data_IF_775227650263
#
_entry.id   IF_775227650263
#
_cell.length_a   1.000
_cell.length_b   1.000
_cell.length_c   1.000
_cell.angle_alpha   90.00
_cell.angle_beta   90.00
_cell.angle_gamma   90.00
#
_symmetry.space_group_name_H-M   'P 1'
#
loop_
_entity.id
_entity.type
_entity.pdbx_description
1 polymer ?
#
# COMPACT_ATOMS: atom_id res chain seq x y z
N UNK A 1 25.67 -15.80 -2.65
CA UNK A 1 25.01 -14.47 -1.95
C UNK A 1 24.80 -14.83 -0.97
N UNK A 2 23.43 -15.38 -0.55
CA UNK A 2 22.95 -15.66 1.22
C UNK A 2 24.34 -16.23 2.33
N UNK A 3 25.12 -16.85 1.67
CA UNK A 3 26.50 -16.66 2.23
C UNK A 3 27.12 -15.35 2.93
N UNK A 4 27.40 -14.36 2.63
CA UNK A 4 27.31 -13.41 2.37
C UNK A 4 27.20 -12.26 3.66
N UNK A 5 25.81 -12.14 2.94
CA UNK A 5 24.86 -11.46 4.12
C UNK A 5 24.91 -12.18 5.09
N UNK A 6 24.47 -13.21 5.40
CA UNK A 6 24.31 -14.06 6.57
C UNK A 6 26.13 -14.04 7.36
N UNK A 7 27.05 -13.75 6.70
CA UNK A 7 28.46 -13.24 7.37
C UNK A 7 28.05 -11.48 7.73
N UNK A 8 27.75 -10.97 7.38
CA UNK A 8 27.98 -9.29 7.02
C UNK A 8 26.66 -9.63 8.96
N UNK A 9 25.38 -10.29 8.70
CA UNK A 9 24.73 -9.83 9.55
C UNK A 9 25.15 -10.18 11.37
N UNK A 10 26.02 -11.55 11.52
CA UNK A 10 27.01 -12.38 12.14
C UNK A 10 28.01 -11.08 12.53
N UNK A 11 28.75 -10.30 11.80
CA UNK A 11 29.58 -9.50 12.00
C UNK A 11 29.40 -8.23 12.79
N UNK A 12 27.83 -8.05 12.11
CA UNK A 12 26.69 -6.66 13.09
C UNK A 12 26.42 -6.81 14.03
N UNK A 13 26.36 -8.30 14.58
CA UNK A 13 25.59 -8.26 15.86
C UNK A 13 27.10 -8.41 16.60
N UNK A 14 27.99 -9.12 16.46
CA UNK A 14 29.50 -9.08 16.82
C UNK A 14 30.37 -7.80 17.12
N UNK A 15 29.95 -6.20 16.50
CA UNK A 15 30.94 -5.32 16.51
C UNK A 15 29.54 -3.80 17.06
N UNK A 16 28.40 -4.31 17.59
CA UNK A 16 27.62 -3.78 18.26
C UNK A 16 27.76 -3.28 19.28
N UNK A 17 27.98 -1.51 19.63
CA UNK A 17 28.07 -1.09 20.70
C UNK A 17 27.07 -0.78 21.84
N UNK A 18 27.61 -0.62 22.75
CA UNK A 18 26.96 -0.07 24.07
C UNK A 18 24.96 0.50 23.78
N UNK A 19 25.45 1.23 22.65
CA UNK A 19 24.30 2.38 21.95
C UNK A 19 22.89 1.06 21.27
N UNK A 20 23.80 0.55 20.65
CA UNK A 20 23.29 -0.24 19.60
C UNK A 20 22.47 -1.78 20.10
N UNK A 21 23.11 -2.04 21.35
CA UNK A 21 22.02 -2.79 21.86
C UNK A 21 21.41 -2.44 23.01
N UNK A 22 21.24 -0.95 23.04
CA UNK A 22 20.35 -0.08 23.96
C UNK A 22 18.62 -0.07 22.69
N UNK A 23 19.71 -0.14 21.79
CA UNK A 23 18.51 0.65 20.57
C UNK A 23 17.87 -0.68 20.36
N UNK A 24 18.29 -2.11 20.32
CA UNK A 24 17.60 -3.21 19.52
C UNK A 24 16.76 -3.44 21.11
N UNK A 25 17.70 -3.70 22.16
CA UNK A 25 16.89 -4.07 23.31
C UNK A 25 15.22 -2.95 23.19
N UNK A 26 15.25 -2.02 23.53
CA UNK A 26 14.03 -0.99 23.16
C UNK A 26 13.29 -1.21 22.02
N UNK A 27 14.09 -1.41 20.69
CA UNK A 27 12.94 -2.33 19.54
C UNK A 27 12.22 -3.45 20.06
N UNK A 28 12.72 -4.25 20.82
CA UNK A 28 12.17 -5.57 21.15
C UNK A 28 11.35 -5.54 22.35
N UNK A 29 11.95 -4.67 23.03
CA UNK A 29 10.19 -4.40 23.98
C UNK A 29 9.59 -3.81 23.46
N UNK A 30 9.56 -2.79 22.70
CA UNK A 30 8.60 -2.01 21.75
C UNK A 30 7.48 -2.56 21.27
N UNK A 31 8.52 -3.76 20.16
CA UNK A 31 7.81 -4.55 19.34
C UNK A 31 6.74 -5.51 20.11
N UNK A 32 7.45 -6.26 21.60
CA UNK A 32 6.68 -7.18 22.18
C UNK A 32 5.34 -6.65 22.72
N UNK A 33 5.48 -5.26 23.62
CA UNK A 33 4.46 -4.69 24.09
C UNK A 33 3.54 -4.49 22.91
N UNK A 34 3.86 -3.67 21.72
CA UNK A 34 2.68 -3.79 20.36
C UNK A 34 1.93 -4.92 20.22
N UNK A 35 2.72 -6.30 19.95
CA UNK A 35 2.29 -7.77 20.13
C UNK A 35 1.59 -8.49 21.16
N UNK A 36 1.52 -7.88 22.30
CA UNK A 36 0.38 -7.93 23.57
C UNK A 36 -1.19 -7.49 23.43
N UNK A 37 -0.50 -6.19 23.39
CA UNK A 37 -1.60 -5.63 22.97
C UNK A 37 -2.72 -5.76 21.75
N UNK A 38 -2.40 -6.51 20.63
CA UNK A 38 -2.55 -6.65 19.74
C UNK A 38 -3.52 -8.26 19.95
N UNK A 39 -2.63 -9.03 20.77
CA UNK A 39 -3.00 -10.03 21.31
C UNK A 39 -4.36 -9.65 22.15
N UNK A 40 -4.24 -9.14 23.13
CA UNK A 40 -5.19 -8.50 24.41
C UNK A 40 -6.30 -8.19 23.39
N UNK A 41 -6.18 -7.42 22.68
CA UNK A 41 -7.63 -6.57 22.13
C UNK A 41 -8.25 -8.06 21.22
N UNK A 42 -7.31 -8.68 20.19
CA UNK A 42 -8.04 -9.65 19.51
C UNK A 42 -9.00 -10.80 20.30
N UNK A 43 -8.23 -11.16 21.66
CA UNK A 43 -8.52 -12.00 22.59
C UNK A 43 -10.14 -11.69 23.24
N UNK A 44 -10.36 -10.15 23.56
CA UNK A 44 -11.38 -9.42 23.99
C UNK A 44 -12.40 -9.59 22.98
N UNK A 45 -12.14 -9.42 21.97
CA UNK A 45 -13.31 -9.17 20.32
C UNK A 45 -13.63 -10.75 20.35
N UNK A 46 -12.94 -11.97 20.30
CA UNK A 46 -13.25 -13.37 19.84
C UNK A 46 -13.88 -13.80 20.74
N UNK A 47 -14.05 -12.83 22.89
CA UNK A 47 -14.60 -13.46 23.71
C UNK A 47 -16.29 -12.70 23.73
N UNK A 48 -16.15 -11.65 23.08
CA UNK A 48 -17.43 -11.18 22.69
C UNK A 48 -17.96 -11.58 21.32
N UNK A 49 -17.29 -12.05 20.43
CA UNK A 49 -18.17 -12.70 19.35
C UNK A 49 -18.59 -13.85 19.78
N UNK A 50 -17.92 -14.55 20.82
CA UNK A 50 -18.21 -15.96 20.95
C UNK A 50 -19.31 -16.02 21.98
N UNK A 51 -19.60 -15.25 22.48
CA UNK A 51 -20.84 -15.16 23.72
C UNK A 51 -22.38 -15.19 22.92
N UNK A 52 -21.97 -14.65 21.41
CA UNK A 52 -23.19 -14.66 20.44
C UNK A 52 -24.02 -16.04 19.73
N UNK A 53 -25.07 -16.19 20.74
CA UNK A 53 -25.81 -17.93 20.58
C UNK A 53 -26.13 -17.69 19.03
N UNK A 54 -25.81 -19.09 18.68
CA UNK A 54 -25.67 -20.18 17.16
C UNK A 54 -24.80 -19.32 16.04
N UNK A 55 -24.21 -18.34 16.03
CA UNK A 55 -23.52 -17.50 15.30
C UNK A 55 -22.30 -17.22 15.33
N UNK A 56 -21.88 -17.40 16.91
CA UNK A 56 -20.77 -17.00 17.44
C UNK A 56 -19.62 -17.69 16.38
N UNK A 57 -19.64 -19.05 16.38
CA UNK A 57 -18.56 -20.15 15.85
C UNK A 57 -18.13 -19.61 14.22
N UNK A 58 -19.30 -19.79 13.71
CA UNK A 58 -19.27 -19.21 12.09
C UNK A 58 -18.93 -18.52 11.99
N UNK A 59 -19.08 -17.29 12.54
CA UNK A 59 -18.90 -15.76 12.45
C UNK A 59 -16.68 -16.21 12.84
N UNK A 60 -16.49 -16.44 13.96
CA UNK A 60 -14.83 -16.87 14.32
C UNK A 60 -14.60 -17.46 13.28
N UNK A 61 -14.63 -18.23 12.24
CA UNK A 61 -14.28 -18.95 11.35
C UNK A 61 -14.21 -18.31 10.07
N UNK A 62 -15.35 -17.04 10.13
CA UNK A 62 -15.43 -16.50 8.83
C UNK A 62 -14.46 -14.89 8.78
N UNK A 63 -14.00 -14.49 10.55
CA UNK A 63 -12.89 -13.89 10.73
C UNK A 63 -11.53 -14.22 9.95
N UNK A 64 -11.36 -15.51 10.23
CA UNK A 64 -10.08 -15.81 10.16
C UNK A 64 -10.25 -15.98 8.25
N UNK A 65 -11.01 -16.46 7.96
CA UNK A 65 -10.95 -16.58 6.20
C UNK A 65 -10.60 -14.72 5.66
N UNK A 66 -11.41 -13.73 6.21
CA UNK A 66 -11.33 -12.32 5.88
C UNK A 66 -9.47 -11.66 6.19
N UNK A 67 -9.42 -12.31 7.47
CA UNK A 67 -7.84 -11.64 8.18
C UNK A 67 -7.00 -12.23 6.66
N UNK A 68 -7.39 -13.78 6.54
CA UNK A 68 -6.22 -14.06 4.99
C UNK A 68 -6.41 -13.57 3.89
N UNK A 69 -7.67 -13.27 3.48
CA UNK A 69 -8.02 -12.63 2.69
C UNK A 69 -6.97 -11.42 2.60
N UNK A 70 -7.33 -10.59 3.60
CA UNK A 70 -6.61 -9.14 3.81
C UNK A 70 -5.10 -8.58 3.53
N UNK A 71 -4.79 -10.02 4.54
CA UNK A 71 -3.25 -10.44 4.41
C UNK A 71 -2.54 -10.74 3.02
N UNK A 72 -2.72 -11.78 2.10
CA UNK A 72 -2.84 -11.82 0.84
C UNK A 72 -3.15 -11.09 -0.09
N UNK A 73 -3.93 -10.11 -0.12
CA UNK A 73 -3.78 -8.56 -0.91
C UNK A 73 -3.07 -7.71 -0.63
N UNK A 74 -2.56 -7.46 0.55
CA UNK A 74 -1.46 -6.83 1.45
C UNK A 74 -0.30 -7.24 1.13
N UNK A 75 -0.22 -8.14 0.88
CA UNK A 75 1.58 -9.02 0.52
C UNK A 75 1.58 -9.04 -1.15
N UNK A 76 0.41 -8.64 -1.97
CA UNK A 76 0.73 -9.10 -3.43
C UNK A 76 1.09 -7.09 -3.34
N UNK A 77 0.12 -6.38 -2.72
CA UNK A 77 0.52 -4.87 -3.13
C UNK A 77 2.08 -4.62 -2.15
N UNK A 78 2.53 -5.61 -1.01
CA UNK A 78 3.91 -5.06 -0.19
C UNK A 78 4.86 -5.71 -1.40
N UNK A 79 4.73 -6.55 -2.14
CA UNK A 79 5.81 -7.48 -2.73
C UNK A 79 5.87 -6.81 -4.19
N UNK A 80 4.91 -6.25 -4.93
CA UNK A 80 4.93 -4.80 -6.34
C UNK A 80 6.17 -3.85 -5.65
N UNK A 81 5.48 -3.36 -4.56
CA UNK A 81 6.67 -2.40 -3.88
C UNK A 81 8.17 -2.65 -3.75
N UNK A 82 7.89 -3.66 -3.28
CA UNK A 82 10.05 -3.91 -2.41
C UNK A 82 10.26 -4.98 -3.81
N UNK A 83 9.29 -5.16 -4.23
CA UNK A 83 9.72 -5.58 -6.01
C UNK A 83 11.22 -4.81 -6.90
N UNK A 84 10.50 -3.74 -7.25
CA UNK A 84 10.79 -2.30 -7.28
C UNK A 84 12.31 -2.22 -6.99
N UNK A 85 12.25 -1.41 -5.11
CA UNK A 85 14.21 -1.65 -5.14
C UNK A 85 14.35 -2.27 -4.71
N UNK A 86 14.44 -3.69 -4.66
CA UNK A 86 15.06 -4.74 -4.67
C UNK A 86 15.43 -5.43 -5.59
N UNK A 87 14.78 -5.51 -6.26
CA UNK A 87 14.93 -6.54 -8.07
C UNK A 87 15.35 -5.50 -8.85
N UNK A 88 15.04 -4.36 -9.25
CA UNK A 88 14.98 -3.15 -10.28
C UNK A 88 16.01 -2.54 -10.05
N UNK A 89 16.28 -1.79 -8.76
CA UNK A 89 16.82 -0.43 -8.46
C UNK A 89 17.90 -0.89 -7.77
N UNK A 90 18.38 -1.61 -7.25
CA UNK A 90 18.94 -2.40 -5.81
C UNK A 90 20.61 -1.59 -6.54
N UNK A 91 21.11 -1.17 -5.48
CA UNK A 91 22.62 -0.84 -5.77
C UNK A 91 23.59 -1.77 -6.24
N UNK A 92 23.55 -2.55 -5.53
CA UNK A 92 24.70 -4.11 -5.69
C UNK A 92 24.00 -4.77 -7.43
N UNK A 93 22.92 -4.50 -8.06
CA UNK A 93 22.42 -4.97 -9.18
C UNK A 93 23.65 -4.72 -9.94
N UNK A 94 23.81 -3.72 -10.68
CA UNK A 94 25.03 -3.19 -11.80
C UNK A 94 26.24 -4.55 -11.37
N UNK A 95 27.17 -3.95 -10.05
CA UNK A 95 27.80 -5.13 -9.84
C UNK A 95 27.77 -6.46 -10.05
N UNK A 96 26.11 -6.71 -9.71
CA UNK A 96 26.33 -8.73 -10.04
C UNK A 96 25.92 -9.05 -11.34
N UNK A 97 25.73 -7.91 -12.73
CA UNK A 97 25.58 -7.90 -13.98
C UNK A 97 26.93 -8.24 -14.45
N UNK A 98 28.08 -7.98 -13.82
CA UNK A 98 29.43 -7.78 -14.32
C UNK A 98 29.89 -9.10 -14.13
N UNK A 99 29.42 -9.50 -13.08
CA UNK A 99 30.41 -11.12 -12.67
C UNK A 99 29.68 -12.06 -13.85
N UNK A 100 29.91 -13.42 -14.06
CA UNK A 100 30.12 -14.12 -14.57
C UNK A 100 28.97 -15.47 -13.71
N UNK A 101 28.21 -14.76 -13.62
CA UNK A 101 26.55 -15.53 -12.66
C UNK A 101 25.55 -15.22 -13.42
N UNK A 102 24.89 -16.65 -13.96
CA UNK A 102 24.00 -16.56 -14.80
C UNK A 102 22.70 -16.14 -14.27
N UNK A 103 22.16 -15.08 -15.10
CA UNK A 103 21.32 -13.87 -15.16
C UNK A 103 19.80 -14.47 -13.87
N UNK A 104 19.55 -15.90 -14.32
CA UNK A 104 18.65 -16.40 -13.58
C UNK A 104 18.81 -16.70 -11.75
N UNK A 105 19.69 -16.87 -11.49
CA UNK A 105 20.59 -17.17 -10.25
C UNK A 105 20.35 -15.75 -9.35
N UNK A 106 20.77 -14.86 -10.29
CA UNK A 106 20.71 -13.24 -9.87
C UNK A 106 18.86 -12.88 -9.81
N UNK A 107 18.19 -13.17 -10.42
CA UNK A 107 16.60 -13.24 -10.12
C UNK A 107 15.94 -14.14 -9.40
N UNK A 108 16.38 -15.17 -9.06
CA UNK A 108 15.93 -16.17 -7.53
C UNK A 108 16.26 -15.87 -6.57
N UNK A 109 17.57 -15.19 -6.31
CA UNK A 109 18.19 -14.67 -5.15
C UNK A 109 17.38 -13.14 -4.77
N UNK A 110 17.58 -12.37 -6.04
CA UNK A 110 16.16 -10.92 -5.47
C UNK A 110 15.19 -11.92 -5.39
N UNK A 111 14.42 -12.69 -6.03
CA UNK A 111 12.86 -12.48 -5.89
C UNK A 111 12.88 -13.18 -4.23
N UNK A 112 13.53 -14.56 -3.73
CA UNK A 112 13.50 -14.64 -2.53
C UNK A 112 13.80 -13.49 -0.89
N UNK A 113 14.89 -12.83 -1.42
CA UNK A 113 14.73 -11.33 -0.88
C UNK A 113 13.35 -10.37 -0.76
N UNK A 114 12.76 -10.49 -2.17
CA UNK A 114 11.37 -10.05 -1.94
C UNK A 114 10.62 -10.91 -1.41
N UNK A 115 10.21 -12.13 -1.64
CA UNK A 115 9.51 -12.90 -0.85
C UNK A 115 9.45 -12.99 0.59
N UNK A 116 10.86 -12.81 1.07
CA UNK A 116 11.55 -12.40 2.74
C UNK A 116 10.64 -11.23 2.80
N UNK A 117 10.98 -9.87 2.47
CA UNK A 117 10.38 -8.72 2.69
C UNK A 117 9.20 -8.44 2.99
N UNK A 118 8.62 -9.02 2.20
CA UNK A 118 7.29 -8.98 1.85
C UNK A 118 6.43 -9.08 3.38
N UNK A 119 6.89 -10.72 3.22
CA UNK A 119 6.31 -11.51 4.28
C UNK A 119 6.25 -11.61 5.92
N UNK A 120 7.88 -10.91 5.76
CA UNK A 120 7.92 -11.34 7.41
C UNK A 120 7.19 -10.67 8.24
N UNK A 121 6.98 -9.31 8.06
CA UNK A 121 6.11 -8.49 8.63
C UNK A 121 4.93 -9.05 9.24
N UNK A 122 3.79 -8.97 7.86
CA UNK A 122 2.62 -9.86 7.85
C UNK A 122 2.73 -10.82 8.33
N UNK A 123 3.71 -11.73 8.70
CA UNK A 123 3.58 -13.23 9.59
C UNK A 123 3.84 -13.05 11.15
N UNK A 124 4.63 -11.91 11.52
CA UNK A 124 4.52 -11.36 12.72
C UNK A 124 3.62 -11.06 13.53
N UNK A 125 2.19 -9.77 12.41
CA UNK A 125 1.15 -9.59 12.72
C UNK A 125 0.00 -11.09 12.62
N UNK A 126 0.40 -11.80 12.45
CA UNK A 126 -0.45 -12.83 12.48
C UNK A 126 -0.29 -13.76 13.41
N UNK A 127 0.58 -13.98 13.99
CA UNK A 127 1.27 -14.57 15.57
C UNK A 127 -0.06 -14.39 16.80
N UNK A 128 0.03 -13.04 16.85
CA UNK A 128 -0.89 -12.34 18.05
C UNK A 128 -2.79 -12.63 17.42
N UNK A 129 -2.79 -12.59 16.02
CA UNK A 129 -4.18 -12.79 16.38
C UNK A 129 -4.79 -14.37 16.22
N UNK A 130 -3.61 -15.29 16.04
CA UNK A 130 -4.00 -16.16 15.27
C UNK A 130 -3.83 -17.38 17.07
N UNK A 131 -2.75 -16.90 17.97
CA UNK A 131 -2.52 -16.96 19.21
C UNK A 131 -3.80 -17.08 19.83
N UNK A 132 -4.57 -15.69 20.27
CA UNK A 132 -6.15 -15.20 20.61
C UNK A 132 -7.13 -16.24 19.89
N UNK A 133 -6.69 -16.65 18.63
CA UNK A 133 -8.12 -17.92 18.00
C UNK A 133 -8.17 -19.07 18.33
N UNK A 134 -6.38 -19.37 19.10
CA UNK A 134 -6.27 -20.86 19.35
C UNK A 134 -6.57 -20.72 21.02
N UNK A 135 -6.24 -19.39 21.52
CA UNK A 135 -7.02 -19.68 23.13
C UNK A 135 -8.34 -20.24 23.26
N UNK A 136 -8.83 -19.11 22.69
CA UNK A 136 -10.50 -18.82 22.24
C UNK A 136 -11.30 -20.17 22.02
N UNK A 137 -10.34 -20.84 20.54
CA UNK A 137 -11.09 -22.51 20.28
C UNK A 137 -10.20 -23.77 21.04
N UNK A 138 -9.18 -22.88 22.51
CA UNK A 138 -8.63 -24.34 23.08
C UNK A 138 -8.04 -25.59 22.23
N UNK A 139 -7.67 -24.93 20.71
CA UNK A 139 -6.64 -25.71 20.15
C UNK A 139 -5.16 -25.99 20.70
N UNK A 140 -4.26 -26.93 20.66
CA UNK A 140 -3.28 -27.46 20.80
C UNK A 140 -1.76 -26.81 20.04
N UNK A 141 -0.83 -26.81 20.27
CA UNK A 141 0.15 -26.54 19.18
C UNK A 141 0.10 -26.62 18.24
N UNK A 142 0.15 -28.25 17.91
CA UNK A 142 -0.50 -28.54 16.54
C UNK A 142 -0.57 -27.77 15.59
N UNK A 143 -1.42 -26.88 15.82
CA UNK A 143 -2.16 -25.73 14.79
C UNK A 143 -1.28 -24.86 14.25
N UNK A 144 -0.10 -24.04 15.27
CA UNK A 144 0.72 -23.56 14.97
C UNK A 144 1.95 -23.85 13.99
N UNK A 145 2.28 -25.37 14.23
CA UNK A 145 3.00 -25.96 13.08
C UNK A 145 2.82 -26.11 11.61
N UNK A 146 1.23 -26.56 11.74
CA UNK A 146 0.34 -26.56 10.34
C UNK A 146 -0.10 -25.15 10.05
N UNK A 147 0.21 -23.84 10.69
CA UNK A 147 0.03 -22.96 10.07
C UNK A 147 1.54 -22.30 9.61
N UNK A 148 2.54 -22.46 9.86
CA UNK A 148 4.41 -22.61 9.86
C UNK A 148 4.32 -23.28 8.29
N UNK A 149 3.60 -24.32 8.17
CA UNK A 149 4.10 -25.18 7.44
C UNK A 149 3.05 -24.66 5.98
N UNK A 150 2.01 -24.58 6.35
CA UNK A 150 1.11 -23.88 4.89
C UNK A 150 1.37 -22.15 4.61
N UNK A 151 1.79 -21.60 5.71
CA UNK A 151 1.93 -20.10 5.68
C UNK A 151 3.25 -20.11 4.87
N UNK A 152 4.16 -20.61 4.58
CA UNK A 152 5.42 -20.70 4.03
C UNK A 152 5.02 -20.60 2.12
N UNK A 153 4.21 -21.68 1.63
CA UNK A 153 3.63 -21.29 0.00
C UNK A 153 2.76 -20.18 -0.10
N UNK A 154 1.63 -20.28 0.85
CA UNK A 154 1.19 -18.82 1.40
C UNK A 154 1.24 -17.60 0.46
N UNK A 155 2.55 -16.94 1.48
CA UNK A 155 3.66 -16.18 1.45
C UNK A 155 3.99 -15.41 0.06
N UNK A 156 4.68 -17.16 -0.21
CA UNK A 156 5.31 -17.35 -1.27
C UNK A 156 4.35 -17.15 -2.77
N UNK A 157 3.22 -17.84 -2.69
CA UNK A 157 1.97 -17.13 -4.19
C UNK A 157 1.33 -15.90 -4.04
N UNK A 158 1.67 -15.08 -2.70
CA UNK A 158 1.21 -13.45 -2.90
C UNK A 158 2.07 -12.78 -3.72
N UNK A 159 3.51 -13.01 -2.92
CA UNK A 159 4.79 -12.59 -3.26
C UNK A 159 5.37 -13.01 -4.78
N UNK A 160 4.69 -13.97 -5.05
CA UNK A 160 4.72 -14.49 -6.50
C UNK A 160 3.87 -13.92 -7.79
N UNK A 161 2.66 -13.89 -7.36
CA UNK A 161 1.71 -12.53 -7.89
C UNK A 161 2.47 -11.09 -8.13
N UNK A 162 2.99 -10.90 -6.98
CA UNK A 162 3.52 -9.22 -6.90
C UNK A 162 4.63 -8.70 -8.00
N UNK A 163 6.11 -9.85 -8.05
CA UNK A 163 7.06 -9.79 -8.63
C UNK A 163 6.65 -9.85 -9.83
N UNK A 164 5.66 -11.11 -10.35
CA UNK A 164 4.77 -10.95 -11.65
C UNK A 164 4.44 -9.54 -12.59
N UNK A 165 3.60 -9.23 -11.49
CA UNK A 165 3.42 -8.31 -11.68
C UNK A 165 4.30 -6.87 -12.29
N UNK A 166 5.22 -6.69 -11.10
CA UNK A 166 6.48 -5.78 -11.45
C UNK A 166 7.27 -6.09 -12.48
N UNK A 167 7.30 -7.14 -12.68
CA UNK A 167 8.28 -7.72 -14.04
C UNK A 167 7.13 -7.20 -14.98
N UNK A 168 6.38 -7.16 -15.05
CA UNK A 168 5.30 -7.55 -16.50
C UNK A 168 5.18 -5.93 -16.78
N UNK A 169 4.94 -4.99 -15.77
CA UNK A 169 5.38 -3.47 -15.63
C UNK A 169 6.49 -2.71 -15.97
N UNK A 170 7.90 -3.30 -15.51
CA UNK A 170 9.08 -3.24 -16.26
C UNK A 170 9.46 -3.41 -17.22
N UNK A 171 8.67 -4.66 -18.08
CA UNK A 171 9.07 -4.86 -19.23
C UNK A 171 8.66 -4.07 -20.48
N UNK A 172 7.18 -3.67 -20.30
CA UNK A 172 6.43 -2.91 -20.99
C UNK A 172 6.94 -1.37 -21.22
N UNK A 173 7.43 -1.52 -20.04
CA UNK A 173 7.76 0.40 -19.57
C UNK A 173 9.22 0.49 -19.48
N UNK A 174 10.10 0.29 -19.66
CA UNK A 174 11.49 0.21 -19.88
C UNK A 174 11.79 1.52 -19.50
N UNK A 175 12.03 2.31 -18.11
CA UNK A 175 12.59 3.84 -17.84
C UNK A 175 12.81 3.75 -16.40
N UNK A 176 13.70 4.67 -15.82
CA UNK A 176 13.66 4.74 -14.49
C UNK A 176 12.30 6.16 -14.12
N UNK A 177 12.05 6.46 -14.69
CA UNK A 177 10.67 7.14 -14.87
C UNK A 177 9.46 6.50 -14.44
N UNK A 178 9.48 5.04 -15.40
CA UNK A 178 8.23 4.37 -15.14
C UNK A 178 8.15 4.00 -13.71
N UNK A 179 9.27 3.35 -12.68
CA UNK A 179 9.13 3.26 -11.63
C UNK A 179 8.16 4.04 -10.76
N UNK A 180 8.15 5.84 -10.85
CA UNK A 180 7.85 6.43 -9.93
C UNK A 180 6.08 6.28 -10.28
N UNK A 181 5.76 6.11 -12.19
CA UNK A 181 4.40 6.31 -12.12
C UNK A 181 3.77 4.69 -11.82
N UNK A 182 4.71 3.74 -11.88
CA UNK A 182 4.10 2.66 -11.88
C UNK A 182 3.96 2.56 -9.72
N UNK A 183 4.56 2.67 -9.06
CA UNK A 183 4.81 3.09 -7.29
C UNK A 183 3.65 3.60 -7.67
N UNK A 184 2.82 4.66 -8.12
CA UNK A 184 1.77 5.75 -8.28
C UNK A 184 0.39 5.24 -8.87
N UNK A 185 0.73 4.65 -9.98
CA UNK A 185 -0.37 3.24 -10.34
C UNK A 185 -0.75 2.92 -9.27
N UNK A 186 0.51 1.76 -8.65
CA UNK A 186 -0.05 0.90 -7.90
C UNK A 186 -0.79 1.57 -6.80
N UNK A 187 -0.06 2.94 -5.83
CA UNK A 187 -0.75 2.70 -4.74
C UNK A 187 -2.26 3.63 -5.31
N UNK A 188 -2.34 4.26 -6.43
CA UNK A 188 -3.74 4.93 -6.95
C UNK A 188 -4.82 3.89 -7.37
N UNK A 189 -4.30 2.54 -7.96
CA UNK A 189 -5.07 1.67 -8.25
C UNK A 189 -5.46 0.63 -6.91
N UNK A 190 -4.67 1.03 -5.85
CA UNK A 190 -4.77 0.49 -4.46
C UNK A 190 -5.62 0.65 -3.67
N UNK A 191 -6.03 2.73 -4.10
CA UNK A 191 -6.71 3.06 -3.33
C UNK A 191 -8.25 3.60 -3.99
N UNK A 192 -8.11 3.25 -5.33
CA UNK A 192 -9.44 2.79 -6.17
C UNK A 192 -10.03 1.65 -5.70
N UNK A 193 -9.13 0.73 -5.74
CA UNK A 193 -9.84 -0.60 -5.41
C UNK A 193 -10.36 -0.74 -3.74
N UNK A 194 -9.90 0.21 -3.02
CA UNK A 194 -10.33 -0.19 -1.54
C UNK A 194 -11.88 1.24 -1.61
N UNK A 195 -11.81 1.68 -2.26
CA UNK A 195 -12.70 2.90 -2.60
C UNK A 195 -13.93 1.89 -3.22
N UNK A 196 -13.32 1.09 -4.30
CA UNK A 196 -15.11 -0.17 -5.02
C UNK A 196 -14.79 -1.34 -3.69
N UNK A 197 -13.92 -1.69 -3.01
CA UNK A 197 -14.41 -2.62 -1.82
C UNK A 197 -15.38 -2.09 -0.93
N UNK A 198 -15.12 -0.72 -0.83
CA UNK A 198 -15.86 0.07 0.16
C UNK A 198 -17.42 0.93 -0.61
N UNK A 199 -17.15 0.19 -1.55
CA UNK A 199 -18.32 0.71 -2.50
C UNK A 199 -19.44 -0.34 -2.88
N UNK A 200 -18.63 -1.81 -2.50
CA UNK A 200 -19.77 -2.89 -2.32
C UNK A 200 -20.36 -2.95 -0.45
N UNK A 201 -19.98 -1.64 0.03
CA UNK A 201 -20.70 -2.13 1.49
C UNK A 201 -20.67 -3.09 2.22
N UNK A 202 -19.58 -3.80 2.39
CA UNK A 202 -19.54 -5.01 3.06
C UNK A 202 -20.08 -4.98 4.12
N UNK A 203 -19.97 -3.52 5.11
CA UNK A 203 -20.75 -3.12 6.15
C UNK A 203 -22.21 -3.43 6.50
N UNK A 204 -22.56 -3.20 5.47
CA UNK A 204 -24.18 -3.17 5.48
C UNK A 204 -24.56 -4.61 5.49
N UNK A 205 -23.81 -5.69 5.15
CA UNK A 205 -23.72 -7.00 5.21
C UNK A 205 -23.85 -7.17 6.77
N UNK A 206 -23.11 -6.32 7.40
CA UNK A 206 -23.24 -6.84 8.59
C UNK A 206 -24.09 -6.19 9.89
N UNK A 207 -25.22 -5.64 9.07
CA UNK A 207 -26.45 -4.45 9.88
C UNK A 207 -26.97 -5.50 10.77
N UNK A 208 -27.20 -5.42 12.25
CA UNK A 208 -27.87 -6.46 13.37
C UNK A 208 -29.71 -6.62 12.94
N UNK A 209 -30.09 -5.52 12.15
CA UNK A 209 -31.60 -5.84 11.33
C UNK A 209 -32.24 -6.63 10.81
N UNK A 210 -30.91 -7.32 9.37
CA UNK A 210 -30.85 -8.17 8.92
C UNK A 210 -30.66 -9.64 9.42
N UNK A 211 -30.07 -9.48 10.51
CA UNK A 211 -30.01 -10.58 11.20
C UNK A 211 -31.04 -11.60 11.44
N UNK A 212 -32.24 -11.01 11.44
CA UNK A 212 -33.26 -11.61 12.03
C UNK A 212 -34.06 -12.97 10.60
N UNK A 213 -33.61 -12.41 9.58
CA UNK A 213 -33.61 -13.38 8.22
C UNK A 213 -31.68 -14.40 8.24
N UNK A 214 -31.63 -15.02 9.42
CA UNK A 214 -30.96 -15.82 9.65
C UNK A 214 -30.78 -17.03 8.63
N UNK A 215 -31.34 -17.55 8.46
CA UNK A 215 -31.03 -18.91 7.21
C UNK A 215 -30.84 -18.24 5.70
N UNK A 216 -30.75 -17.13 5.30
CA UNK A 216 -30.53 -17.00 4.61
C UNK A 216 -29.30 -15.88 4.33
N UNK A 217 -29.05 -15.55 5.75
CA UNK A 217 -27.70 -15.10 5.65
C UNK A 217 -26.78 -16.28 6.21
N UNK A 218 -27.08 -16.94 6.85
CA UNK A 218 -25.92 -18.17 7.08
C UNK A 218 -25.98 -18.79 5.51
N UNK A 219 -26.52 -19.40 4.85
CA UNK A 219 -26.30 -19.54 3.36
C UNK A 219 -25.20 -18.28 2.34
N UNK A 220 -25.55 -17.43 2.87
CA UNK A 220 -24.93 -16.58 1.92
C UNK A 220 -23.33 -16.09 2.82
N UNK A 221 -23.17 -16.19 4.46
CA UNK A 221 -22.05 -16.49 5.04
C UNK A 221 -21.38 -18.00 4.48
N UNK A 222 -22.35 -18.88 3.85
CA UNK A 222 -21.53 -20.12 3.88
C UNK A 222 -21.30 -20.02 2.26
N UNK A 223 -21.65 -19.07 1.37
CA UNK A 223 -21.13 -19.10 0.02
C UNK A 223 -19.75 -18.90 0.40
N UNK A 224 -19.04 -20.17 -0.28
CA UNK A 224 -17.67 -19.76 -0.47
C UNK A 224 -16.95 -18.82 -1.04
N UNK A 225 -16.68 -17.82 -0.17
CA UNK A 225 -15.48 -16.52 -1.19
C UNK A 225 -14.38 -17.05 -1.85
N UNK A 226 -14.95 -17.42 -2.96
CA UNK A 226 -13.67 -17.70 -3.76
C UNK A 226 -12.60 -19.31 -3.37
N UNK A 227 -13.59 -19.77 -3.98
CA UNK A 227 -12.70 -21.26 -3.37
C UNK A 227 -11.52 -21.71 -4.19
N UNK A 228 -10.96 -20.59 -5.17
CA UNK A 228 -9.84 -20.60 -5.82
C UNK A 228 -8.97 -20.00 -5.14
N UNK A 229 -8.98 -19.03 -4.10
CA UNK A 229 -7.85 -18.48 -3.66
C UNK A 229 -6.94 -19.19 -2.71
N UNK A 230 -5.98 -18.67 -2.70
CA UNK A 230 -4.75 -19.14 -1.44
C UNK A 230 -5.00 -18.90 -0.02
N UNK A 231 -5.61 -17.94 -0.03
CA UNK A 231 -6.66 -17.51 2.01
C UNK A 231 -7.41 -18.76 2.00
N UNK A 232 -8.50 -18.85 1.15
CA UNK A 232 -9.31 -20.10 1.11
C UNK A 232 -8.47 -21.11 1.63
N UNK A 233 -7.48 -21.90 0.72
CA UNK A 233 -6.73 -23.06 1.00
C UNK A 233 -5.97 -22.88 2.32
N UNK A 234 -5.33 -21.85 2.56
CA UNK A 234 -5.05 -21.96 4.53
C UNK A 234 -5.95 -21.55 5.44
N UNK A 235 -6.98 -20.55 4.94
CA UNK A 235 -7.99 -21.07 6.01
C UNK A 235 -8.53 -22.33 6.40
N UNK A 236 -8.67 -23.34 5.13
CA UNK A 236 -9.56 -24.32 5.19
C UNK A 236 -8.35 -25.33 5.75
N UNK A 237 -7.25 -25.96 5.75
CA UNK A 237 -6.13 -26.31 6.17
C UNK A 237 -6.22 -25.96 7.71
N UNK A 238 -6.51 -24.76 8.13
CA UNK A 238 -6.73 -24.33 9.79
C UNK A 238 -7.99 -25.06 10.05
N UNK A 239 -9.05 -24.87 9.31
CA UNK A 239 -10.33 -25.22 10.06
C UNK A 239 -10.45 -26.98 9.66
N UNK A 240 -9.65 -27.58 9.03
CA UNK A 240 -9.45 -28.81 9.08
C UNK A 240 -8.46 -29.50 9.58
N UNK A 241 -8.16 -28.41 10.66
CA UNK A 241 -7.26 -29.03 12.18
C UNK A 241 -8.07 -29.13 13.48
N UNK A 242 -8.92 -27.67 12.85
CA UNK A 242 -10.11 -28.07 14.29
C UNK A 242 -10.99 -29.12 14.71
N UNK A 243 -11.15 -29.30 13.30
CA UNK A 243 -12.84 -30.90 13.11
C UNK A 243 -11.56 -32.37 13.37
N UNK A 244 -10.39 -32.18 13.44
CA UNK A 244 -9.56 -33.07 13.22
C UNK A 244 -9.51 -34.33 12.52
N UNK A 245 -9.67 -33.16 11.11
CA UNK A 245 -9.94 -34.48 9.25
C UNK A 245 -8.42 -33.52 8.79
N UNK A 246 -7.41 -34.82 8.75
CA UNK A 246 -6.52 -35.25 8.61
C UNK A 246 -6.46 -35.06 6.82
N UNK A 247 -7.37 -35.50 6.00
CA UNK A 247 -7.47 -35.53 4.98
C UNK A 247 -7.82 -34.29 4.40
N UNK A 248 -8.56 -33.41 5.34
CA UNK A 248 -9.14 -32.42 4.41
C UNK A 248 -7.32 -31.06 4.83
N UNK A 249 -6.65 -31.61 5.49
CA UNK A 249 -5.09 -30.61 5.84
C UNK A 249 -4.31 -31.42 4.81
N UNK A 250 -4.39 -32.23 4.41
CA UNK A 250 -3.48 -32.65 3.66
C UNK A 250 -3.61 -32.38 2.29
N UNK A 251 -4.89 -32.68 1.54
CA UNK A 251 -5.63 -31.93 0.17
C UNK A 251 -4.99 -30.63 -0.01
N UNK A 252 -5.53 -29.79 1.51
CA UNK A 252 -5.54 -28.26 0.89
C UNK A 252 -3.70 -28.16 0.80
N UNK A 253 -2.87 -28.50 1.12
CA UNK A 253 -1.57 -28.55 1.69
C UNK A 253 -1.35 -28.84 0.06
N UNK A 254 -1.50 -29.90 -0.35
CA UNK A 254 -0.91 -30.49 -1.65
C UNK A 254 -1.54 -29.24 -2.50
N UNK A 255 -2.65 -28.32 -2.43
CA UNK A 255 -2.77 -27.78 -2.87
C UNK A 255 -2.23 -26.22 -3.19
N UNK A 256 -1.62 -25.83 -1.82
CA UNK A 256 -0.63 -24.63 -2.03
C UNK A 256 0.78 -24.93 -2.25
N UNK A 257 0.71 -26.05 -1.78
CA UNK A 257 2.84 -26.25 -2.26
C UNK A 257 2.48 -26.50 -4.01
N UNK A 258 1.81 -27.02 -4.80
CA UNK A 258 1.76 -27.31 -5.90
C UNK A 258 1.56 -26.20 -6.94
N UNK A 259 0.41 -25.36 -6.25
CA UNK A 259 0.47 -23.58 -7.15
C UNK A 259 1.63 -22.79 -6.61
N UNK A 260 2.37 -22.94 -5.68
CA UNK A 260 3.78 -22.45 -5.05
C UNK A 260 4.76 -23.17 -6.14
N UNK A 261 4.90 -24.03 -6.53
CA UNK A 261 5.89 -24.51 -7.34
C UNK A 261 5.48 -24.55 -8.78
N UNK A 262 4.40 -24.57 -9.22
CA UNK A 262 3.57 -23.83 -10.13
C UNK A 262 4.20 -22.60 -10.79
N UNK A 263 4.47 -22.01 -9.52
CA UNK A 263 4.12 -20.51 -10.05
C UNK A 263 6.03 -20.07 -9.66
N UNK A 264 6.43 -20.76 -8.84
CA UNK A 264 8.10 -20.81 -8.86
C UNK A 264 8.78 -21.14 -10.15
N UNK A 265 8.51 -22.17 -10.88
CA UNK A 265 9.07 -22.65 -12.14
C UNK A 265 8.04 -21.99 -13.39
N UNK A 266 6.88 -21.06 -13.30
CA UNK A 266 6.96 -20.24 -14.93
C UNK A 266 7.66 -18.93 -14.36
N UNK A 267 7.89 -18.84 -12.96
CA UNK A 267 8.80 -17.57 -12.61
C UNK A 267 10.45 -17.37 -13.14
N UNK A 268 10.58 -18.57 -13.02
CA UNK A 268 12.07 -18.98 -13.16
C UNK A 268 12.29 -18.84 -15.10
N UNK A 269 11.20 -19.56 -15.62
CA UNK A 269 11.32 -19.60 -17.06
C UNK A 269 11.15 -18.14 -17.67
N UNK A 270 10.20 -17.20 -17.11
CA UNK A 270 9.61 -15.93 -18.11
C UNK A 270 11.18 -15.02 -17.50
N UNK A 271 12.31 -15.57 -16.45
CA UNK A 271 12.60 -14.45 -15.83
C UNK A 271 13.69 -14.72 -16.46
N UNK A 272 14.17 -15.64 -17.41
CA UNK A 272 14.78 -15.40 -18.82
C UNK A 272 14.87 -14.60 -19.90
N UNK A 273 13.48 -14.45 -19.82
CA UNK A 273 13.43 -13.55 -21.20
C UNK A 273 12.69 -11.92 -20.90
N UNK A 274 11.79 -11.88 -19.28
CA UNK A 274 11.74 -10.58 -19.47
C UNK A 274 12.59 -9.81 -18.32
N UNK A 275 13.21 -10.19 -17.33
CA UNK A 275 14.03 -9.80 -16.44
C UNK A 275 14.64 -9.07 -16.95
N UNK A 276 15.81 -9.90 -17.84
CA UNK A 276 17.19 -9.63 -18.53
C UNK A 276 16.97 -8.44 -18.99
N UNK A 277 16.10 -8.56 -20.10
CA UNK A 277 15.12 -7.18 -21.48
C UNK A 277 15.14 -5.94 -20.56
N UNK A 278 14.51 -6.23 -19.26
CA UNK A 278 13.96 -5.25 -18.65
C UNK A 278 15.15 -4.27 -17.77
N UNK A 279 16.17 -5.48 -17.32
CA UNK A 279 16.95 -4.66 -16.53
C UNK A 279 18.03 -3.96 -17.39
N UNK A 280 18.39 -4.46 -18.68
CA UNK A 280 19.36 -4.13 -19.62
C UNK A 280 18.76 -2.67 -19.87
N UNK A 281 17.51 -2.97 -20.66
CA UNK A 281 16.77 -1.49 -21.10
C UNK A 281 16.93 -0.55 -20.30
N UNK A 282 16.67 -0.24 -18.72
CA UNK A 282 16.42 0.29 -17.70
C UNK A 282 18.25 1.05 -18.07
N UNK A 283 19.04 0.49 -17.94
CA UNK A 283 20.96 0.98 -17.82
C UNK A 283 20.85 1.30 -19.64
N UNK A 284 20.39 0.75 -20.57
CA UNK A 284 20.61 1.34 -22.03
C UNK A 284 19.99 2.53 -22.05
N UNK A 285 18.92 3.26 -21.47
CA UNK A 285 18.08 4.42 -21.34
C UNK A 285 18.93 5.41 -20.83
N UNK A 286 20.05 5.84 -21.91
CA UNK A 286 20.57 6.52 -22.32
C UNK A 286 19.86 7.34 -23.44
N UNK A 287 18.89 8.21 -23.24
CA UNK A 287 18.25 9.39 -24.08
C UNK A 287 18.67 9.32 -25.33
N UNK A 288 18.42 8.75 -26.41
CA UNK A 288 18.87 9.13 -27.81
C UNK A 288 17.45 10.03 -28.11
N UNK A 289 16.99 10.96 -27.79
CA UNK A 289 16.21 11.59 -28.73
C UNK A 289 16.82 12.60 -29.56
N UNK A 290 18.12 12.40 -30.69
CA UNK A 290 18.13 13.32 -31.43
C UNK A 290 16.85 14.13 -32.22
N UNK A 291 15.64 13.74 -32.07
CA UNK A 291 14.57 14.17 -33.49
C UNK A 291 13.84 15.48 -32.81
N UNK A 292 14.21 15.90 -31.37
CA UNK A 292 13.18 17.07 -30.92
C UNK A 292 14.08 17.66 -30.56
N UNK A 293 15.03 17.83 -30.67
CA UNK A 293 16.19 19.08 -30.96
C UNK A 293 16.11 19.94 -32.15
N UNK A 294 15.72 19.73 -33.08
CA UNK A 294 15.71 20.81 -34.43
C UNK A 294 14.34 21.52 -34.62
N UNK A 295 13.25 21.44 -33.55
CA UNK A 295 12.19 21.95 -33.46
C UNK A 295 11.93 23.76 -32.51
N UNK A 296 13.18 23.66 -32.09
CA UNK A 296 12.69 24.78 -30.91
C UNK A 296 13.68 26.13 -31.33
N UNK A 297 14.31 25.75 -32.28
CA UNK A 297 15.66 27.07 -32.58
C UNK A 297 15.02 27.97 -33.62
N UNK A 298 13.88 28.51 -33.40
CA UNK A 298 13.16 30.06 -34.09
C UNK A 298 11.93 30.50 -33.57
N UNK A 299 11.71 30.65 -31.72
CA UNK A 299 10.47 31.19 -31.40
C UNK A 299 11.27 32.31 -30.73
N UNK A 300 10.83 33.52 -30.74
CA UNK A 300 11.18 34.22 -29.77
C UNK A 300 11.05 33.88 -28.36
N UNK A 301 11.75 33.63 -27.74
CA UNK A 301 11.31 33.07 -26.46
C UNK A 301 11.30 34.24 -25.68
N UNK A 302 10.01 34.89 -25.24
CA UNK A 302 9.60 35.68 -23.64
C UNK A 302 10.12 35.14 -22.85
N UNK A 303 11.02 35.12 -21.97
CA UNK A 303 11.30 34.56 -21.09
C UNK A 303 10.08 34.32 -20.40
N UNK A 304 9.24 33.36 -20.25
CA UNK A 304 8.03 32.74 -19.47
C UNK A 304 8.32 31.96 -18.50
N UNK A 305 9.00 32.64 -17.44
CA UNK A 305 9.08 31.20 -16.39
C UNK A 305 8.12 30.11 -15.47
N UNK A 306 6.86 30.72 -15.90
CA UNK A 306 5.68 30.27 -15.64
C UNK A 306 5.79 29.15 -16.91
N UNK A 307 6.05 29.05 -18.02
CA UNK A 307 5.73 28.26 -19.02
C UNK A 307 7.07 27.00 -18.89
N UNK A 308 8.20 27.83 -18.44
CA UNK A 308 9.29 27.13 -17.94
C UNK A 308 9.03 25.92 -16.62
N UNK A 309 8.53 26.41 -15.56
CA UNK A 309 7.91 25.78 -14.70
C UNK A 309 7.11 24.49 -15.15
N UNK A 310 5.96 25.21 -16.04
CA UNK A 310 5.12 23.92 -16.56
C UNK A 310 5.55 22.76 -17.18
N UNK A 311 6.10 23.11 -17.97
CA UNK A 311 6.78 22.33 -18.97
C UNK A 311 8.13 21.27 -18.20
N UNK A 312 8.79 22.12 -16.83
CA UNK A 312 9.53 21.24 -16.10
C UNK A 312 8.62 20.23 -15.33
N UNK A 313 7.60 20.95 -14.72
CA UNK A 313 6.64 19.82 -13.73
C UNK A 313 5.80 18.72 -14.54
N UNK A 314 5.58 19.26 -16.40
CA UNK A 314 5.04 18.05 -17.06
C UNK A 314 6.64 17.08 -17.51
N UNK A 315 7.88 17.43 -17.23
CA UNK A 315 8.96 16.21 -17.74
C UNK A 315 9.16 15.79 -16.51
N UNK A 316 9.42 16.40 -15.20
CA UNK A 316 9.52 15.84 -14.11
C UNK A 316 8.91 14.86 -13.59
N UNK A 317 8.36 13.33 -13.85
CA UNK A 317 7.88 12.48 -13.45
C UNK A 317 7.77 12.25 -11.96
N UNK A 318 8.71 12.56 -11.27
CA UNK A 318 8.32 12.69 -9.82
C UNK A 318 7.36 13.39 -9.02
N UNK A 319 7.44 14.85 -9.60
CA UNK A 319 6.29 15.53 -9.58
C UNK A 319 4.64 14.91 -9.52
N UNK A 320 4.39 14.64 -10.96
CA UNK A 320 3.30 14.11 -11.11
C UNK A 320 2.44 12.72 -10.89
N UNK A 321 3.65 12.46 -10.65
CA UNK A 321 3.49 10.77 -9.63
C UNK A 321 2.59 11.15 -8.30
N UNK A 322 3.47 12.25 -7.64
CA UNK A 322 3.06 12.42 -6.32
C UNK A 322 1.52 13.22 -6.50
N UNK A 323 1.48 13.93 -7.50
CA UNK A 323 0.21 14.38 -7.56
C UNK A 323 -0.82 13.60 -7.64
N UNK A 324 -0.59 12.41 -8.43
CA UNK A 324 -1.93 11.55 -8.68
C UNK A 324 -1.60 10.94 -7.13
N UNK A 325 -1.06 10.28 -6.35
CA UNK A 325 -1.21 9.97 -4.87
C UNK A 325 -2.20 10.48 -4.64
N UNK A 326 -2.13 11.87 -4.25
CA UNK A 326 -2.50 12.80 -3.12
C UNK A 326 -3.74 12.89 -3.87
N UNK A 327 -3.86 13.23 -5.32
CA UNK A 327 -5.26 13.11 -5.40
C UNK A 327 -6.06 11.79 -5.39
N UNK A 328 -5.53 10.31 -5.55
CA UNK A 328 -5.72 9.30 -5.08
C UNK A 328 -6.21 9.45 -3.31
N UNK A 329 -5.67 9.91 -2.60
CA UNK A 329 -5.68 9.83 -1.13
C UNK A 329 -7.12 10.70 -1.20
N UNK A 330 -6.88 11.99 -1.78
CA UNK A 330 -8.48 12.99 -1.65
C UNK A 330 -9.59 11.81 -2.35
N UNK A 331 -9.74 11.39 -2.64
CA UNK A 331 -10.70 10.43 -3.26
C UNK A 331 -11.21 9.26 -2.18
N UNK A 332 -10.55 9.05 -1.75
CA UNK A 332 -10.73 8.61 -0.62
C UNK A 332 -10.94 8.86 0.57
N UNK A 333 -10.86 9.81 1.13
CA UNK A 333 -11.15 10.79 1.68
C UNK A 333 -12.29 11.06 1.54
N UNK A 334 -12.73 11.84 0.31
CA UNK A 334 -14.37 12.51 -0.07
C UNK A 334 -15.35 11.14 0.55
N UNK A 335 -14.99 10.01 -0.34
CA UNK A 335 -15.48 9.03 -0.25
C UNK A 335 -15.91 8.40 1.49
N UNK A 336 -14.70 8.47 1.99
CA UNK A 336 -14.81 8.31 3.77
C UNK A 336 -16.15 9.06 4.44
N UNK A 337 -16.45 10.33 3.84
CA UNK A 337 -17.19 11.06 4.20
C UNK A 337 -18.47 11.00 3.66
N UNK A 338 -18.84 10.28 2.32
CA UNK A 338 -20.06 10.13 1.96
C UNK A 338 -20.54 8.96 2.21
N UNK A 339 -19.81 8.03 3.13
CA UNK A 339 -20.10 6.98 3.42
C UNK A 339 -20.47 7.03 5.05
N UNK A 340 -19.65 8.01 5.74
CA UNK A 340 -20.84 8.33 7.31
C UNK A 340 -22.12 7.90 7.66
N UNK A 341 -22.35 7.27 8.04
CA UNK A 341 -23.82 6.68 8.54
C UNK A 341 -24.35 7.98 8.80
N UNK A 342 -25.30 8.63 7.44
CA UNK A 342 -26.60 9.14 7.99
C UNK A 342 -27.19 8.43 9.14
N UNK A 343 -27.39 7.24 9.41
CA UNK A 343 -27.85 6.75 11.04
C UNK A 343 -27.55 7.17 12.21
N UNK A 344 -26.80 7.96 12.13
CA UNK A 344 -26.63 8.54 13.74
C UNK A 344 -27.54 8.89 13.96
N UNK A 345 -28.25 9.66 12.94
CA UNK A 345 -29.48 10.18 12.91
C UNK A 345 -30.92 9.12 13.91
N UNK A 346 -30.52 8.62 14.84
CA UNK A 346 -31.18 8.18 16.21
C UNK A 346 -31.60 9.32 16.87
N UNK A 347 -32.84 9.35 17.08
CA UNK A 347 -33.85 9.94 18.13
C UNK A 347 -33.63 10.81 19.20
N UNK A 348 -32.16 10.66 19.46
CA UNK A 348 -31.59 11.53 21.02
C UNK A 348 -30.69 12.13 20.60
N UNK A 349 -30.41 12.49 19.46
CA UNK A 349 -29.25 14.11 19.17
C UNK A 349 -29.94 14.51 17.62
N UNK A 350 -30.14 15.98 17.50
CA UNK A 350 -30.10 16.52 16.52
C UNK A 350 -28.98 16.61 15.38
N UNK A 351 -29.30 16.19 14.08
CA UNK A 351 -28.15 15.56 13.55
C UNK A 351 -27.47 16.70 12.66
N UNK A 352 -28.28 17.94 13.04
CA UNK A 352 -27.34 19.23 12.72
C UNK A 352 -26.10 19.40 13.70
N UNK A 353 -26.14 18.94 14.96
CA UNK A 353 -24.89 19.31 15.61
C UNK A 353 -23.83 18.36 15.66
N UNK A 354 -23.89 17.18 14.98
CA UNK A 354 -23.23 16.32 14.38
C UNK A 354 -22.55 16.46 12.91
N UNK A 355 -23.25 16.97 12.21
CA UNK A 355 -23.22 17.33 11.03
C UNK A 355 -21.99 18.79 11.00
N UNK A 356 -22.17 19.81 11.99
CA UNK A 356 -21.26 20.70 12.18
C UNK A 356 -20.28 20.14 12.91
N UNK A 357 -20.22 19.87 13.69
CA UNK A 357 -18.94 19.48 14.58
C UNK A 357 -18.10 18.25 13.15
N UNK A 358 -18.71 17.49 12.49
CA UNK A 358 -17.64 16.32 11.47
C UNK A 358 -17.36 18.01 10.42
N UNK A 359 -18.14 19.23 10.43
CA UNK A 359 -17.50 19.82 9.12
C UNK A 359 -16.53 20.67 10.28
N UNK A 360 -16.11 20.72 11.47
CA UNK A 360 -15.27 21.47 11.50
C UNK A 360 -14.29 20.62 12.13
N UNK A 361 -14.15 19.37 12.21
CA UNK A 361 -13.19 18.12 11.86
C UNK A 361 -12.41 18.21 10.26
N UNK A 362 -13.90 18.46 9.30
CA UNK A 362 -13.26 18.21 7.88
C UNK A 362 -12.26 19.61 7.74
N UNK A 363 -12.36 20.85 8.43
CA UNK A 363 -11.40 21.78 8.28
C UNK A 363 -9.76 21.75 8.40
N UNK A 364 -9.94 20.86 9.44
CA UNK A 364 -8.54 20.26 9.99
C UNK A 364 -7.99 19.14 8.87
N UNK A 365 -9.07 18.17 8.79
CA UNK A 365 -8.16 17.45 7.76
C UNK A 365 -8.48 17.77 6.37
N UNK A 366 -9.36 18.34 5.87
CA UNK A 366 -8.44 19.24 4.53
C UNK A 366 -7.03 20.18 4.98
N UNK A 367 -7.14 21.23 5.67
CA UNK A 367 -5.65 21.64 5.97
C UNK A 367 -4.80 21.15 6.40
N UNK A 368 -4.68 19.27 6.77
CA UNK A 368 -3.46 18.66 6.55
C UNK A 368 -3.20 18.15 5.48
N UNK A 369 -3.99 17.39 4.38
CA UNK A 369 -3.90 17.32 3.37
C UNK A 369 -2.91 18.65 2.39
N UNK A 370 -3.21 19.42 2.66
CA UNK A 370 -3.32 21.08 1.78
C UNK A 370 -1.62 21.34 2.29
N UNK A 371 -1.48 21.26 3.73
CA UNK A 371 -0.34 21.68 4.23
C UNK A 371 1.26 20.60 3.62
N UNK A 372 0.02 19.23 3.83
CA UNK A 372 1.04 18.42 3.45
C UNK A 372 1.51 18.41 1.86
N UNK A 373 0.84 18.86 0.84
CA UNK A 373 0.89 19.35 -0.42
C UNK A 373 2.00 20.50 -0.33
N UNK A 374 1.48 21.53 0.18
CA UNK A 374 2.27 22.68 -0.04
C UNK A 374 4.01 22.31 0.41
N UNK A 375 4.16 21.60 1.61
CA UNK A 375 5.42 21.31 1.90
C UNK A 375 5.81 20.18 0.71
N UNK A 376 5.30 19.40 0.41
CA UNK A 376 6.06 18.42 -0.99
C UNK A 376 6.31 19.39 -2.43
N UNK A 377 5.20 20.09 -2.58
CA UNK A 377 5.48 21.04 -4.25
C UNK A 377 5.95 22.42 -3.89
N UNK A 378 5.25 23.28 -2.80
CA UNK A 378 5.87 24.59 -2.52
C UNK A 378 7.11 24.58 -2.16
N UNK A 379 8.00 24.16 -1.27
CA UNK A 379 9.05 24.12 -0.44
C UNK A 379 10.26 23.71 -1.58
N UNK A 380 10.07 22.78 -2.45
CA UNK A 380 11.21 21.53 -2.87
C UNK A 380 11.49 23.09 -4.44
N UNK A 381 10.58 23.43 -4.45
CA UNK A 381 10.69 24.14 -5.81
C UNK A 381 11.63 25.13 -6.37
N UNK A 382 11.73 26.07 -4.93
CA UNK A 382 13.25 27.29 -4.93
C UNK A 382 14.61 26.02 -4.74
N UNK A 383 14.66 24.81 -4.45
CA UNK A 383 15.63 24.13 -4.51
C UNK A 383 16.01 23.20 -5.64
N UNK A 384 14.86 22.64 -6.28
CA UNK A 384 15.09 22.20 -7.42
C UNK A 384 15.88 23.15 -8.53
N UNK A 385 16.00 24.53 -8.67
CA UNK A 385 16.82 25.37 -9.36
C UNK A 385 18.24 25.42 -9.36
N UNK A 386 18.95 24.78 -8.13
CA UNK A 386 19.91 24.71 -7.75
C UNK A 386 21.01 24.63 -8.88
N UNK A 387 21.52 23.95 -10.43
CA UNK A 387 21.85 23.93 -11.00
C UNK A 387 21.93 25.19 -11.49
N UNK A 388 21.11 25.87 -12.51
CA UNK A 388 20.34 26.74 -13.16
C UNK A 388 20.23 28.27 -12.28
N UNK A 389 20.79 28.27 -11.43
CA UNK A 389 20.39 29.63 -10.12
C UNK A 389 21.43 30.69 -10.40
N UNK A 390 22.76 30.28 -10.98
CA UNK A 390 23.28 31.21 -11.00
C UNK A 390 23.17 32.28 -12.24
N UNK A 391 22.58 31.76 -13.62
CA UNK A 391 22.11 31.89 -14.81
C UNK A 391 20.71 33.09 -14.34
N UNK A 392 20.10 32.69 -13.49
CA UNK A 392 18.68 33.18 -13.08
C UNK A 392 18.71 34.64 -12.53
N UNK A 393 20.16 34.46 -11.97
CA UNK A 393 20.69 35.33 -11.25
C UNK A 393 21.28 36.89 -11.60
N UNK A 394 21.96 35.86 -13.27
CA UNK A 394 22.20 36.61 -14.30
C UNK A 394 21.51 37.61 -15.36
N UNK A 395 20.21 37.27 -14.90
CA UNK A 395 18.98 38.40 -15.78
C UNK A 395 19.04 39.44 -14.97
N UNK A 396 18.71 40.68 -15.54
CA UNK A 396 18.18 41.38 -14.80
C UNK A 396 16.19 41.67 -14.27
N UNK A 397 16.06 41.02 -13.40
CA UNK A 397 15.32 40.49 -12.80
C UNK A 397 15.08 40.62 -11.22
N UNK A 398 14.22 41.10 -10.64
CA UNK A 398 13.90 41.06 -9.11
C UNK A 398 13.63 39.76 -8.76
N UNK A 399 14.54 39.51 -7.41
CA UNK A 399 14.58 38.27 -6.92
C UNK A 399 12.87 38.07 -6.73
N UNK A 400 11.86 39.05 -6.25
CA UNK A 400 10.59 38.88 -5.06
C UNK A 400 9.73 38.93 -6.65
N UNK A 401 9.80 38.71 -7.82
CA UNK A 401 8.78 38.79 -8.94
C UNK A 401 9.46 37.02 -9.22
N UNK A 402 10.96 37.11 -9.12
CA UNK A 402 10.82 35.21 -9.04
C UNK A 402 10.23 34.31 -8.12
N UNK A 403 10.56 34.74 -6.88
CA UNK A 403 9.89 33.80 -6.19
C UNK A 403 8.20 33.96 -5.93
N UNK A 404 7.77 35.48 -6.02
CA UNK A 404 6.66 35.23 -6.29
C UNK A 404 5.54 34.51 -7.77
N UNK A 405 6.71 34.68 -9.08
CA UNK A 405 6.27 33.63 -9.92
C UNK A 405 5.97 32.22 -9.33
N UNK A 406 6.83 31.91 -8.78
CA UNK A 406 7.17 30.18 -8.43
C UNK A 406 5.93 30.37 -7.10
N UNK A 407 5.73 31.06 -6.21
CA UNK A 407 4.54 30.86 -5.64
C UNK A 407 3.31 31.03 -6.27
N UNK A 408 2.83 31.67 -7.33
CA UNK A 408 1.75 31.84 -7.96
C UNK A 408 1.26 30.48 -8.91
N UNK A 409 2.56 29.75 -9.32
CA UNK A 409 2.69 28.82 -10.09
C UNK A 409 2.23 27.36 -9.42
N UNK A 410 2.79 27.26 -7.75
CA UNK A 410 2.17 26.17 -7.14
C UNK A 410 1.29 26.78 -6.45
N UNK A 411 0.74 27.82 -5.44
CA UNK A 411 -0.32 28.21 -5.23
C UNK A 411 -1.39 28.03 -5.86
N UNK A 412 -1.65 29.23 -6.60
CA UNK A 412 -2.75 28.67 -7.51
C UNK A 412 -3.80 27.42 -7.42
N UNK A 413 -3.12 26.69 -7.75
CA UNK A 413 -3.54 25.25 -8.12
C UNK A 413 -3.91 24.56 -6.66
N UNK A 414 -2.75 25.14 -5.64
CA UNK A 414 -3.19 24.34 -4.16
C UNK A 414 -4.25 24.84 -3.74
N UNK A 415 -4.84 26.35 -3.94
CA UNK A 415 -6.12 27.28 -3.84
C UNK A 415 -7.23 26.58 -4.26
N UNK A 416 -7.40 26.24 -5.97
CA UNK A 416 -8.16 25.76 -6.40
C UNK A 416 -8.71 24.41 -5.66
N UNK A 417 -7.62 23.79 -5.98
CA UNK A 417 -7.70 22.09 -5.09
C UNK A 417 -8.44 22.21 -3.38
N UNK A 418 -8.35 23.14 -2.75
CA UNK A 418 -8.44 23.43 -1.37
C UNK A 418 -9.98 23.73 -1.65
N UNK A 419 -10.30 24.91 -2.17
CA UNK A 419 -11.56 25.25 -2.85
C UNK A 419 -12.48 23.77 -2.94
N UNK A 420 -11.98 23.43 -4.16
CA UNK A 420 -12.86 21.88 -4.44
C UNK A 420 -12.71 20.66 -3.77
N UNK A 421 -12.03 20.66 -2.54
CA UNK A 421 -12.35 19.55 -1.34
C UNK A 421 -12.93 20.18 -0.19
N UNK A 422 -12.80 21.75 0.28
CA UNK A 422 -14.07 22.00 0.89
C UNK A 422 -15.74 22.03 0.23
N UNK A 423 -15.61 22.32 -0.68
CA UNK A 423 -16.91 22.79 -1.42
C UNK A 423 -17.93 21.01 -1.53
N UNK A 424 -16.92 20.13 -2.42
CA UNK A 424 -17.23 19.19 -2.41
C UNK A 424 -17.97 18.62 -1.02
N UNK A 425 -16.68 18.14 -0.11
CA UNK A 425 -17.00 18.13 1.41
C UNK A 425 -17.84 18.15 1.80
N UNK A 426 -18.30 19.85 1.90
CA UNK A 426 -19.52 20.09 3.13
C UNK A 426 -20.93 20.08 1.95
N UNK A 427 -20.51 19.42 0.64
CA UNK A 427 -21.99 19.53 -0.23
C UNK A 427 -22.33 17.94 0.21
N UNK A 428 -21.10 16.74 0.62
CA UNK A 428 -21.75 15.61 0.49
C UNK A 428 -22.01 15.38 2.34
N UNK A 429 -21.69 16.38 3.18
CA UNK A 429 -22.11 16.18 4.36
C UNK A 429 -23.66 17.04 4.72
N UNK A 430 -24.24 17.51 3.76
CA UNK A 430 -25.41 18.05 3.57
C UNK A 430 -25.89 19.13 5.07
N UNK A 431 -24.33 20.16 4.77
CA UNK A 431 -24.34 21.23 6.03
C UNK A 431 -25.54 22.04 5.38
N UNK A 432 -26.51 22.30 6.64
CA UNK A 432 -27.97 23.31 6.86
C UNK A 432 -27.44 25.19 6.18
N UNK A 433 -26.26 25.23 6.71
CA UNK A 433 -26.06 27.04 7.12
C UNK A 433 -25.02 27.04 6.14
N UNK A 434 -25.53 28.25 5.58
CA UNK A 434 -24.44 29.03 4.47
C UNK A 434 -23.08 29.31 4.72
N UNK A 435 -23.21 29.84 6.52
CA UNK A 435 -22.22 30.59 6.95
C UNK A 435 -21.32 29.67 7.35
N UNK A 436 -21.23 28.47 7.83
CA UNK A 436 -20.32 27.66 7.80
C UNK A 436 -19.86 26.93 6.52
N UNK A 437 -20.64 26.87 5.67
CA UNK A 437 -20.66 26.54 4.38
C UNK A 437 -19.07 27.37 3.87
N UNK A 438 -19.12 28.56 4.35
CA UNK A 438 -18.10 29.74 3.44
C UNK A 438 -17.26 29.48 4.59
N UNK A 439 -17.16 29.58 5.36
CA UNK A 439 -16.09 29.70 6.71
C UNK A 439 -15.02 28.16 6.52
N UNK A 440 -15.95 27.01 6.27
CA UNK A 440 -15.35 26.33 5.89
C UNK A 440 -14.48 26.10 4.38
N UNK A 441 -14.82 26.15 3.76
CA UNK A 441 -14.30 26.87 2.46
C UNK A 441 -13.36 27.54 1.83
N UNK A 442 -13.24 28.56 2.71
CA UNK A 442 -12.12 29.56 2.41
C UNK A 442 -11.16 29.54 3.36
N UNK A 443 -11.45 28.69 5.13
CA UNK A 443 -10.03 28.51 5.87
C UNK A 443 -9.24 27.94 5.54
#
# INVERSE_FOLDING_TARGET
>A
MFGVKSRTFKNKIRNLTAGGWFKLGFGIFTGLLFLSGLYAGFCRMFFYIQKMPFIGTVLLLKFLEIAFLTTFVMVIFSSIVISFTSMFFADDLNFLLTLPVQGRRVFVSKAVETVFQSSWMMMVVLVPFLAAFAFVKNVGLSFFVVFGLAGLPFFFIGSAIGIMISMSVMYFFPSSRVRDMALVAAVAAGSLFYVALRFFEPEKLANPDAFYTAMQYIAYLDAPVARFLPSWWLAEVLKSVIVSNAWGVIRNLTYLFSVAGALFLFLVIISGRMYYTAVCSISASVSKSPLLSSFISKRRVRLNFILKDAVSFLRDTKQWSQVLLVMALTIVYLFSIYKLPQSFTGDNFPAAYIRNFLSFVNIGAAGFIISALALRFVFPQVSLEKGTLWFVMSVPFSIEKFLLGKFVFCGVPLIILSVVIGVVSNSLLGVSSAAIFLFSTAG
#
